data_IF_985894993006
#
_entry.id   IF_985894993006
#
_cell.length_a   1.000
_cell.length_b   1.000
_cell.length_c   1.000
_cell.angle_alpha   90.00
_cell.angle_beta   90.00
_cell.angle_gamma   90.00
#
_symmetry.space_group_name_H-M   'P 1'
#
loop_
_entity.id
_entity.type
_entity.pdbx_description
1 polymer ?
#
# COMPACT_ATOMS: atom_id res chain seq x y z
N UNK A 1 -12.66 -12.52 4.99
CA UNK A 1 -13.57 -11.47 5.24
C UNK A 1 -14.31 -11.88 6.43
N UNK A 2 -14.91 -13.57 6.18
CA UNK A 2 -15.61 -14.09 7.51
C UNK A 2 -14.51 -14.25 9.29
N UNK A 3 -13.10 -14.32 9.14
CA UNK A 3 -12.55 -14.27 9.60
C UNK A 3 -12.11 -13.12 10.35
N UNK A 4 -11.83 -11.99 9.48
CA UNK A 4 -11.59 -10.71 9.78
C UNK A 4 -13.11 -9.99 10.89
N UNK A 5 -14.13 -10.58 10.65
CA UNK A 5 -15.72 -10.15 10.86
C UNK A 5 -15.80 -10.99 12.30
N UNK A 6 -14.79 -12.18 12.38
CA UNK A 6 -14.97 -12.66 14.03
C UNK A 6 -13.79 -11.80 14.80
N UNK A 7 -12.95 -11.51 14.36
CA UNK A 7 -12.04 -10.25 14.81
C UNK A 7 -12.33 -9.01 15.17
N UNK A 8 -13.57 -8.49 14.72
CA UNK A 8 -14.60 -7.23 14.28
C UNK A 8 -13.69 -6.10 13.70
N UNK A 9 -12.45 -6.77 12.83
CA UNK A 9 -12.27 -5.99 12.11
C UNK A 9 -12.69 -5.44 10.35
N UNK A 10 -14.04 -6.26 10.10
CA UNK A 10 -14.73 -5.61 9.03
C UNK A 10 -16.59 -5.70 9.93
N UNK A 11 -17.27 -5.71 8.73
CA UNK A 11 -18.10 -5.97 9.12
C UNK A 11 -18.73 -7.51 9.06
N UNK A 12 -19.90 -7.84 9.13
CA UNK A 12 -19.98 -9.39 9.00
C UNK A 12 -20.75 -9.45 7.66
N UNK A 13 -19.96 -10.70 6.88
CA UNK A 13 -20.27 -10.79 5.43
C UNK A 13 -21.18 -12.00 5.59
N UNK A 14 -22.78 -11.19 5.30
CA UNK A 14 -24.19 -11.68 4.99
C UNK A 14 -24.15 -12.81 4.02
N UNK A 15 -23.91 -12.68 2.40
CA UNK A 15 -23.62 -13.53 1.44
C UNK A 15 -22.59 -13.52 0.42
N UNK A 16 -21.92 -14.66 0.44
CA UNK A 16 -20.96 -14.70 -0.84
C UNK A 16 -21.80 -15.52 -2.18
N UNK A 17 -21.27 -14.84 -3.43
CA UNK A 17 -21.46 -14.96 -4.19
C UNK A 17 -20.28 -15.91 -5.41
N UNK A 18 -20.54 -16.07 -6.88
CA UNK A 18 -19.69 -16.38 -7.49
C UNK A 18 -19.10 -15.33 -8.09
N UNK A 19 -19.40 -13.93 -8.18
CA UNK A 19 -19.09 -12.53 -8.61
C UNK A 19 -19.84 -11.44 -7.99
N UNK A 20 -19.51 -11.87 -6.08
CA UNK A 20 -19.45 -10.96 -5.48
C UNK A 20 -20.03 -11.15 -4.04
N UNK A 21 -20.09 -10.19 -3.00
CA UNK A 21 -20.11 -10.49 -1.79
C UNK A 21 -21.12 -9.36 -1.41
N UNK A 22 -21.87 -9.63 -0.16
CA UNK A 22 -22.90 -8.96 1.02
C UNK A 22 -22.47 -8.80 1.94
N UNK A 23 -21.99 -7.52 2.47
CA UNK A 23 -21.30 -7.75 4.28
C UNK A 23 -22.03 -6.34 4.22
N UNK A 24 -21.54 -5.78 5.71
CA UNK A 24 -22.54 -4.82 6.31
C UNK A 24 -22.04 -3.16 6.28
N UNK A 25 -23.09 -2.42 5.66
CA UNK A 25 -22.30 -1.19 5.69
C UNK A 25 -21.42 -0.36 6.53
N UNK A 26 -20.77 0.50 6.87
CA UNK A 26 -19.88 1.13 7.51
C UNK A 26 -20.34 2.32 7.23
N UNK A 27 -20.74 3.51 8.56
CA UNK A 27 -21.69 4.63 8.29
C UNK A 27 -20.52 5.49 8.27
N UNK A 28 -20.31 6.32 7.52
CA UNK A 28 -18.92 7.62 7.86
C UNK A 28 -18.78 8.61 6.22
N UNK A 29 -17.64 9.08 5.95
CA UNK A 29 -17.14 9.63 5.30
C UNK A 29 -16.73 8.99 4.37
N UNK A 30 -15.77 8.80 3.23
CA UNK A 30 -14.52 8.30 2.51
C UNK A 30 -13.47 9.31 2.87
N UNK A 31 -12.34 9.31 3.14
CA UNK A 31 -11.06 10.09 2.96
C UNK A 31 -11.04 10.67 1.81
N UNK A 32 -10.37 11.73 1.94
CA UNK A 32 -9.55 12.38 0.32
C UNK A 32 -8.26 12.10 0.53
N UNK A 33 -7.38 12.38 -0.67
CA UNK A 33 -5.88 12.24 -0.86
C UNK A 33 -5.67 13.68 0.13
N UNK A 34 -6.17 14.82 0.10
CA UNK A 34 -5.57 16.12 0.79
C UNK A 34 -5.83 15.94 2.52
N UNK A 35 -6.95 14.66 2.79
CA UNK A 35 -7.25 14.96 4.40
C UNK A 35 -6.39 13.50 4.73
N UNK A 36 -5.74 12.87 3.89
CA UNK A 36 -4.66 11.74 4.57
C UNK A 36 -3.57 12.16 5.70
N UNK A 37 -3.37 13.40 5.74
CA UNK A 37 -2.23 14.23 6.64
C UNK A 37 -2.87 14.88 7.71
N UNK A 38 -4.13 15.14 8.04
CA UNK A 38 -4.84 15.64 9.08
C UNK A 38 -4.43 15.20 10.06
N UNK A 39 -3.98 16.34 11.22
CA UNK A 39 -3.33 16.01 12.49
C UNK A 39 -4.97 15.03 13.27
N UNK A 40 -6.37 15.40 13.01
CA UNK A 40 -7.29 14.74 13.69
C UNK A 40 -7.25 13.47 13.62
N UNK A 41 -7.44 12.48 12.18
CA UNK A 41 -7.35 11.88 11.72
C UNK A 41 -6.46 10.52 11.01
N UNK A 42 -5.59 11.09 11.26
CA UNK A 42 -4.24 10.38 10.86
C UNK A 42 -3.46 9.44 11.84
N UNK A 43 -3.71 9.86 13.35
CA UNK A 43 -3.53 9.43 14.39
C UNK A 43 -4.40 8.34 14.35
N UNK A 44 -5.67 8.41 14.29
CA UNK A 44 -6.99 7.31 14.66
C UNK A 44 -6.62 5.85 13.12
N UNK A 45 -5.73 6.11 12.02
CA UNK A 45 -5.30 5.42 10.83
C UNK A 45 -3.89 4.70 11.78
N UNK A 46 -3.00 5.25 11.99
CA UNK A 46 -2.43 4.55 12.85
C UNK A 46 -2.56 3.55 14.28
N UNK A 47 -3.79 3.91 14.93
CA UNK A 47 -4.63 3.07 15.31
C UNK A 47 -4.56 1.74 15.25
N UNK A 48 -5.73 2.34 13.91
CA UNK A 48 -6.56 1.02 13.36
C UNK A 48 -5.97 0.56 12.59
N UNK A 49 -4.75 0.60 12.08
CA UNK A 49 -3.78 -0.06 11.41
C UNK A 49 -2.65 -1.03 12.24
N UNK A 50 -2.45 -0.46 13.72
CA UNK A 50 -1.65 -0.89 14.59
C UNK A 50 -3.06 -2.14 15.16
N UNK A 51 -3.77 -2.35 14.73
CA UNK A 51 -4.76 -3.76 15.42
C UNK A 51 -5.21 -4.11 14.13
N UNK A 52 -4.80 -3.81 12.63
CA UNK A 52 -4.98 -4.71 12.25
C UNK A 52 -4.00 -5.71 11.87
N UNK A 53 -2.65 -5.19 12.16
CA UNK A 53 -1.50 -5.52 12.23
C UNK A 53 -0.86 -7.16 13.17
N UNK A 54 -2.00 -6.78 14.04
CA UNK A 54 -2.38 -7.98 15.35
C UNK A 54 -3.06 -9.11 15.14
N UNK A 55 -3.69 -8.89 13.72
CA UNK A 55 -4.83 -9.95 13.17
C UNK A 55 -3.89 -11.41 13.01
N UNK A 56 -4.49 -12.70 13.62
CA UNK A 56 -3.93 -13.67 13.70
C UNK A 56 -4.88 -14.40 12.87
N UNK A 57 -4.39 -14.71 11.47
CA UNK A 57 -5.31 -16.06 10.63
C UNK A 57 -4.45 -17.24 10.46
N UNK A 58 -5.17 -18.07 10.52
CA UNK A 58 -4.77 -19.40 10.31
C UNK A 58 -4.05 -19.57 9.23
N UNK A 59 -2.87 -20.09 8.75
CA UNK A 59 -2.15 -20.58 7.51
C UNK A 59 -0.68 -20.09 7.20
N UNK A 60 0.19 -20.35 6.36
CA UNK A 60 0.87 -19.64 5.79
C UNK A 60 1.42 -18.34 6.35
N UNK A 61 2.30 -18.06 7.18
CA UNK A 61 2.90 -16.47 7.57
C UNK A 61 3.97 -15.88 6.38
N UNK A 62 4.59 -16.54 5.35
CA UNK A 62 5.35 -16.21 4.43
C UNK A 62 4.47 -15.14 3.66
N UNK A 63 5.58 -13.89 3.50
CA UNK A 63 5.12 -12.37 3.13
C UNK A 63 5.08 -12.61 1.67
N UNK A 64 3.75 -12.08 0.82
CA UNK A 64 3.52 -12.40 -0.34
C UNK A 64 4.22 -11.53 -1.59
N UNK A 65 4.53 -10.31 -0.66
CA UNK A 65 4.78 -9.47 -2.00
C UNK A 65 5.64 -9.71 -3.20
N UNK A 66 7.05 -10.36 -2.72
CA UNK A 66 7.85 -10.94 -3.79
C UNK A 66 7.15 -11.82 -4.96
N UNK A 67 6.53 -12.79 -3.94
CA UNK A 67 5.55 -13.97 -5.34
C UNK A 67 4.91 -13.04 -6.23
N UNK A 68 3.77 -12.46 -5.71
CA UNK A 68 2.90 -11.66 -6.57
C UNK A 68 3.66 -10.64 -7.37
N UNK A 69 4.18 -9.66 -7.10
CA UNK A 69 5.67 -9.19 -7.90
C UNK A 69 5.86 -9.67 -9.15
N UNK A 70 6.47 -10.67 -9.01
CA UNK A 70 6.96 -12.28 -10.00
C UNK A 70 5.76 -12.49 -10.89
N UNK A 71 4.48 -12.58 -10.32
CA UNK A 71 3.09 -13.32 -11.19
C UNK A 71 2.79 -11.91 -11.89
N UNK A 72 2.91 -10.61 -11.34
CA UNK A 72 2.65 -9.42 -12.13
C UNK A 72 3.70 -9.05 -13.47
N UNK A 73 4.56 -9.10 -13.37
CA UNK A 73 6.00 -9.09 -14.26
C UNK A 73 5.56 -10.55 -15.39
N UNK A 74 4.92 -11.39 -14.87
CA UNK A 74 4.54 -12.56 -16.49
C UNK A 74 3.64 -12.19 -16.59
N UNK A 75 2.55 -11.59 -16.54
CA UNK A 75 1.49 -10.94 -16.89
C UNK A 75 1.16 -9.56 -17.86
N UNK A 76 2.90 -8.81 -17.60
CA UNK A 76 2.49 -7.85 -18.16
C UNK A 76 2.86 -8.23 -19.76
N UNK A 77 2.24 -7.66 -20.84
CA UNK A 77 1.79 -8.11 -22.23
C UNK A 77 3.19 -7.14 -22.93
N UNK A 78 3.53 -8.00 -24.24
CA UNK A 78 4.53 -7.45 -24.92
C UNK A 78 3.93 -6.57 -25.68
N UNK A 79 2.78 -5.96 -25.98
CA UNK A 79 2.44 -4.63 -26.31
C UNK A 79 0.86 -4.75 -25.87
N UNK A 80 0.11 -3.48 -26.19
CA UNK A 80 -1.02 -2.72 -25.87
C UNK A 80 -1.97 -2.33 -27.30
N UNK A 81 -2.90 -2.63 -26.95
CA UNK A 81 -4.06 -2.33 -28.02
C UNK A 81 -3.78 -0.93 -28.64
N UNK A 82 -4.05 -0.17 -27.24
CA UNK A 82 -4.65 1.20 -27.38
C UNK A 82 -2.63 2.02 -27.69
N UNK A 83 -3.14 2.56 -28.64
CA UNK A 83 -1.71 2.81 -29.01
C UNK A 83 -0.99 4.15 -28.43
N UNK A 84 -1.63 4.82 -27.73
CA UNK A 84 -0.93 5.59 -26.88
C UNK A 84 -0.38 4.99 -25.89
N UNK A 85 -0.61 4.37 -25.14
CA UNK A 85 -0.35 3.60 -23.98
C UNK A 85 0.39 2.66 -24.09
N UNK A 86 0.82 2.15 -25.56
CA UNK A 86 1.72 1.40 -26.23
C UNK A 86 2.79 2.14 -26.39
N UNK A 87 2.95 3.16 -27.01
CA UNK A 87 4.03 4.11 -27.61
C UNK A 87 4.41 4.62 -25.77
N UNK A 88 4.11 4.97 -24.81
CA UNK A 88 4.06 5.68 -23.93
C UNK A 88 5.45 3.78 -23.03
N UNK A 89 4.45 2.82 -23.11
CA UNK A 89 5.08 1.59 -22.96
C UNK A 89 6.72 1.35 -23.12
N UNK A 90 6.57 1.43 -24.66
CA UNK A 90 7.84 1.03 -25.13
C UNK A 90 8.67 1.94 -25.34
N UNK A 91 8.76 3.42 -24.57
CA UNK A 91 9.63 4.42 -24.62
C UNK A 91 10.01 4.54 -23.18
N UNK A 92 9.49 3.97 -22.08
CA UNK A 92 9.71 4.13 -20.69
C UNK A 92 10.04 2.72 -20.25
N UNK A 93 9.68 1.53 -20.51
CA UNK A 93 9.76 0.38 -19.84
C UNK A 93 10.36 -0.72 -20.70
N UNK A 94 11.30 -1.72 -20.31
CA UNK A 94 11.40 -3.09 -21.31
C UNK A 94 11.45 -3.62 -19.97
N UNK A 95 11.02 -5.40 -19.87
CA UNK A 95 11.36 -6.47 -19.26
C UNK A 95 12.47 -6.67 -18.49
N UNK A 96 13.46 -6.34 -19.35
CA UNK A 96 15.07 -6.54 -18.86
C UNK A 96 15.26 -5.51 -17.66
N UNK A 97 14.85 -4.14 -17.76
CA UNK A 97 14.24 -2.94 -16.79
C UNK A 97 13.86 -3.54 -15.59
N UNK A 98 12.60 -3.79 -16.06
CA UNK A 98 11.45 -4.47 -14.58
C UNK A 98 11.88 -5.31 -13.53
N UNK A 99 12.78 -6.18 -14.59
CA UNK A 99 13.26 -7.80 -13.86
C UNK A 99 14.51 -6.98 -12.60
N UNK A 100 15.29 -6.04 -13.63
CA UNK A 100 16.49 -5.81 -12.81
C UNK A 100 16.10 -5.60 -11.28
N UNK A 101 15.37 -4.40 -11.67
CA UNK A 101 15.07 -3.15 -10.29
C UNK A 101 14.34 -4.24 -9.50
N UNK A 102 13.76 -5.67 -9.72
CA UNK A 102 12.81 -6.07 -8.73
C UNK A 102 13.78 -7.11 -7.53
N UNK A 103 14.99 -7.82 -8.87
CA UNK A 103 16.53 -8.35 -8.48
C UNK A 103 17.12 -7.39 -7.35
N UNK A 104 17.50 -6.05 -7.82
CA UNK A 104 18.02 -5.43 -7.10
C UNK A 104 17.39 -5.10 -5.63
N UNK A 105 15.65 -4.68 -6.12
CA UNK A 105 15.10 -4.15 -4.37
C UNK A 105 14.98 -5.59 -3.68
N UNK A 106 14.32 -6.41 -4.05
CA UNK A 106 14.84 -7.64 -3.09
C UNK A 106 15.35 -7.68 -2.01
N UNK A 107 16.72 -7.90 -2.31
CA UNK A 107 17.83 -8.00 -1.02
C UNK A 107 18.13 -6.57 -0.23
N UNK A 108 17.22 -5.30 -0.52
CA UNK A 108 17.03 -4.51 0.24
C UNK A 108 16.24 -4.18 1.14
N UNK A 109 14.85 -5.17 0.54
CA UNK A 109 13.62 -4.93 1.79
C UNK A 109 13.99 -6.02 2.66
N UNK A 110 14.67 -7.32 2.08
CA UNK A 110 14.75 -8.21 3.10
C UNK A 110 16.07 -7.75 4.16
N UNK A 111 16.91 -7.32 3.71
CA UNK A 111 18.06 -6.69 4.93
C UNK A 111 17.66 -6.08 6.09
N UNK A 112 16.50 -5.32 5.65
CA UNK A 112 15.49 -4.19 6.39
C UNK A 112 14.79 -5.29 7.91
N UNK A 113 14.89 -6.44 7.60
CA UNK A 113 13.95 -7.18 8.32
C UNK A 113 12.46 -6.62 8.97
N UNK A 114 11.99 -6.43 8.17
CA UNK A 114 10.93 -5.83 8.66
C UNK A 114 9.63 -6.74 8.84
N UNK A 115 9.15 -6.88 10.18
CA UNK A 115 8.13 -8.11 10.90
C UNK A 115 7.16 -8.30 9.70
N UNK A 116 6.58 -9.47 9.85
CA UNK A 116 5.49 -9.95 8.72
C UNK A 116 4.49 -10.10 9.61
N UNK A 117 3.35 -9.50 9.34
CA UNK A 117 1.83 -8.72 9.26
C UNK A 117 1.00 -9.47 8.83
N UNK A 118 -0.43 -9.23 8.98
CA UNK A 118 -1.58 -9.13 8.46
C UNK A 118 -1.38 -7.97 7.84
N UNK A 119 -1.34 -7.53 6.54
CA UNK A 119 -1.11 -6.94 6.16
C UNK A 119 -2.43 -6.35 5.57
N UNK A 120 -2.95 -4.53 5.13
CA UNK A 120 -4.42 -4.25 4.07
C UNK A 120 -3.73 -4.25 2.63
N UNK A 121 -2.09 -4.00 2.63
CA UNK A 121 -1.32 -3.61 1.35
C UNK A 121 -2.12 -2.77 0.22
N UNK A 122 -3.54 -2.20 0.62
CA UNK A 122 -3.86 -1.41 -0.24
C UNK A 122 -4.65 -0.06 0.57
N UNK A 123 -4.18 0.75 1.38
CA UNK A 123 -4.68 1.20 2.22
C UNK A 123 -4.46 3.35 1.32
N UNK A 124 -5.13 3.14 0.69
CA UNK A 124 -5.42 4.30 0.06
C UNK A 124 -6.51 4.81 0.34
N UNK A 125 -6.72 6.42 -0.07
CA UNK A 125 -7.57 7.87 0.92
C UNK A 125 -8.92 6.60 0.97
N UNK A 126 -9.24 6.37 -0.31
CA UNK A 126 -10.81 5.89 -0.34
C UNK A 126 -11.45 4.62 0.27
N UNK A 127 -10.25 4.15 0.53
CA UNK A 127 -10.20 2.56 1.38
C UNK A 127 -10.53 2.92 3.17
N UNK A 128 -10.64 4.15 2.99
CA UNK A 128 -10.34 4.62 4.87
C UNK A 128 -11.69 5.89 4.69
N UNK A 129 -12.97 4.70 5.89
CA UNK A 129 -14.01 5.55 5.97
C UNK A 129 -14.00 6.12 7.84
N UNK A 130 -14.42 7.48 7.76
CA UNK A 130 -14.35 8.67 9.03
C UNK A 130 -15.42 8.16 9.11
N UNK A 131 -15.54 7.83 10.89
CA UNK A 131 -16.53 7.99 11.29
C UNK A 131 -17.88 9.62 11.21
N UNK A 132 -18.86 9.37 11.51
CA UNK A 132 -19.82 10.75 11.68
C UNK A 132 -19.26 11.50 12.75
N UNK A 133 -18.57 11.40 14.22
CA UNK A 133 -18.19 12.01 15.07
C UNK A 133 -16.37 12.05 15.27
N UNK A 134 -16.15 11.71 14.11
CA UNK A 134 -14.42 11.65 13.94
C UNK A 134 -13.62 11.28 15.30
N UNK A 135 -13.85 10.13 15.16
CA UNK A 135 -13.36 9.42 16.54
C UNK A 135 -12.79 8.07 16.21
N UNK A 136 -13.31 7.49 15.20
CA UNK A 136 -13.04 6.41 14.89
C UNK A 136 -12.67 6.57 12.65
N UNK A 137 -11.66 5.73 12.47
CA UNK A 137 -11.93 5.09 11.56
C UNK A 137 -12.37 3.63 11.07
N UNK A 138 -12.41 3.25 9.50
CA UNK A 138 -12.69 2.12 9.47
C UNK A 138 -11.79 1.76 8.01
N UNK A 139 -11.55 0.64 7.59
CA UNK A 139 -10.71 0.23 6.66
C UNK A 139 -12.08 -0.76 6.10
N UNK A 140 -11.37 -0.45 4.34
CA UNK A 140 -12.33 -1.66 3.71
C UNK A 140 -11.89 -1.72 2.47
N UNK A 141 -12.41 -2.52 1.38
CA UNK A 141 -11.77 -3.17 0.41
C UNK A 141 -10.47 -4.35 0.26
N UNK A 142 -10.55 -5.14 1.29
CA UNK A 142 -9.31 -6.19 1.73
C UNK A 142 -9.20 -6.88 0.13
N UNK A 143 -8.89 -6.34 -0.47
CA UNK A 143 -8.77 -7.65 -1.96
C UNK A 143 -7.52 -8.02 -1.92
N UNK A 144 -6.43 -7.12 -1.62
CA UNK A 144 -4.82 -7.44 -1.89
C UNK A 144 -4.13 -7.76 -0.10
N UNK A 145 -5.41 -7.95 0.88
CA UNK A 145 -4.94 -7.94 2.48
C UNK A 145 -4.89 -9.80 2.53
N UNK A 146 -3.08 -9.70 2.55
CA UNK A 146 -2.34 -10.80 3.32
C UNK A 146 -1.36 -10.80 3.76
N UNK A 147 -0.86 -12.08 4.34
CA UNK A 147 0.79 -11.76 5.36
C UNK A 147 1.70 -11.25 4.39
N UNK A 148 2.34 -10.22 4.74
CA UNK A 148 3.45 -8.82 4.36
C UNK A 148 4.28 -8.34 5.12
N UNK A 149 4.97 -7.59 5.09
CA UNK A 149 6.46 -6.50 5.52
C UNK A 149 5.59 -5.27 6.20
N UNK A 150 5.38 -5.26 7.45
CA UNK A 150 4.91 -4.13 8.00
C UNK A 150 5.47 -3.10 7.22
N UNK A 151 6.39 -2.64 7.21
CA UNK A 151 7.20 -1.58 6.34
C UNK A 151 6.02 -1.67 4.91
N UNK A 152 5.80 -2.12 3.94
CA UNK A 152 5.17 -2.14 2.81
C UNK A 152 3.65 -1.56 3.24
N UNK A 153 3.16 -1.99 4.39
CA UNK A 153 1.86 -1.35 4.29
C UNK A 153 1.64 0.27 4.47
N UNK A 154 2.84 0.10 5.42
CA UNK A 154 2.96 1.67 6.13
C UNK A 154 3.09 2.67 4.90
N UNK A 155 4.51 2.12 4.90
CA UNK A 155 5.30 2.86 3.23
C UNK A 155 4.09 3.26 1.78
N UNK A 156 3.06 2.26 1.96
CA UNK A 156 2.29 2.39 0.79
C UNK A 156 1.06 3.27 1.26
N UNK A 157 0.54 3.46 2.24
CA UNK A 157 -0.44 4.19 3.10
C UNK A 157 0.12 5.91 3.11
N UNK A 158 1.28 5.72 3.40
CA UNK A 158 2.35 7.40 3.15
C UNK A 158 2.77 7.63 1.09
N UNK A 159 2.86 6.64 0.50
CA UNK A 159 2.90 7.30 -0.85
C UNK A 159 1.20 7.63 -1.12
N UNK A 160 0.03 6.98 -0.53
CA UNK A 160 -1.23 7.17 -1.45
C UNK A 160 -1.35 8.63 -0.68
N UNK A 161 -0.70 9.65 -0.05
CA UNK A 161 -1.13 10.88 0.51
C UNK A 161 -1.05 11.32 -0.83
N UNK A 162 -0.41 11.00 -1.87
CA UNK A 162 -0.10 11.65 -2.99
C UNK A 162 -1.42 11.66 -4.26
N UNK A 163 -2.21 10.77 -3.84
CA UNK A 163 -3.35 10.12 -4.76
C UNK A 163 -3.20 9.71 -5.63
N UNK A 164 -4.41 9.67 -6.76
CA UNK A 164 -3.76 8.91 -7.88
C UNK A 164 -3.05 10.21 -9.32
N UNK A 165 -3.18 11.20 -8.67
CA UNK A 165 -2.38 12.13 -8.86
C UNK A 165 -1.17 12.68 -8.92
N UNK A 166 -0.67 11.82 -8.22
CA UNK A 166 0.72 11.65 -7.93
C UNK A 166 1.44 12.91 -7.18
N UNK A 167 0.86 13.45 -6.55
CA UNK A 167 0.93 14.93 -6.06
C UNK A 167 1.62 14.36 -4.54
N UNK A 168 3.07 14.01 -4.59
CA UNK A 168 3.91 13.70 -3.46
C UNK A 168 4.38 15.21 -3.01
N UNK A 169 4.29 16.44 -2.88
CA UNK A 169 4.41 17.10 -2.28
C UNK A 169 3.39 17.02 -0.89
N UNK A 170 2.85 16.03 -0.89
CA UNK A 170 1.61 15.73 0.26
C UNK A 170 2.12 14.86 0.87
N UNK A 171 3.06 14.41 0.59
CA UNK A 171 3.67 12.72 1.74
C UNK A 171 4.24 13.13 2.54
N UNK A 172 4.24 12.55 4.19
CA UNK A 172 4.71 12.99 4.96
C UNK A 172 6.19 13.38 5.63
N UNK A 173 6.59 14.70 5.86
CA UNK A 173 7.92 14.72 6.40
C UNK A 173 8.08 13.82 7.35
N UNK A 174 9.42 13.73 7.92
CA UNK A 174 10.32 13.47 8.72
C UNK A 174 9.33 13.29 10.11
N UNK A 175 9.22 14.43 10.53
CA UNK A 175 8.92 14.82 11.49
C UNK A 175 7.30 14.43 11.97
N UNK A 176 6.46 14.19 10.81
CA UNK A 176 5.29 13.54 10.63
C UNK A 176 4.58 11.95 10.83
N UNK A 177 5.56 11.91 10.29
CA UNK A 177 6.03 10.03 9.74
C UNK A 177 6.23 9.69 11.48
N UNK A 178 7.61 10.54 12.41
CA UNK A 178 7.47 9.86 13.64
C UNK A 178 6.71 10.05 14.12
N UNK A 179 5.39 10.98 14.46
CA UNK A 179 4.83 11.26 15.08
C UNK A 179 3.98 9.95 14.99
N UNK A 180 3.69 9.82 13.57
CA UNK A 180 2.56 8.61 13.21
C UNK A 180 3.43 7.66 13.72
N UNK A 181 3.88 6.83 13.81
CA UNK A 181 5.32 5.94 14.79
C UNK A 181 4.91 5.81 15.77
N UNK A 182 4.82 7.00 16.36
CA UNK A 182 4.90 6.90 17.69
C UNK A 182 3.62 6.36 17.95
N UNK A 183 2.38 6.89 17.77
CA UNK A 183 0.57 6.39 18.08
C UNK A 183 0.59 4.94 17.51
N UNK A 184 1.52 4.55 16.44
CA UNK A 184 1.19 3.31 16.09
C UNK A 184 1.33 2.35 16.98
N UNK A 185 2.88 2.57 17.07
CA UNK A 185 3.84 1.61 17.95
C UNK A 185 3.46 1.66 19.86
N UNK A 186 2.50 2.57 20.21
CA UNK A 186 2.18 2.76 21.33
C UNK A 186 0.81 1.59 21.39
N UNK A 187 -0.05 2.21 20.61
CA UNK A 187 -0.60 1.40 20.36
C UNK A 187 -0.82 -0.13 20.20
N UNK A 188 0.06 -0.78 19.25
CA UNK A 188 0.28 -1.94 19.62
C UNK A 188 1.17 -2.39 20.92
N UNK A 189 1.24 -1.92 21.78
CA UNK A 189 2.03 -2.37 22.56
C UNK A 189 3.57 -2.50 22.03
N UNK A 190 4.76 -1.51 21.25
CA UNK A 190 5.14 -1.89 21.10
C UNK A 190 6.40 -0.91 21.51
N UNK A 191 7.85 -1.08 21.51
CA UNK A 191 9.12 0.03 22.06
C UNK A 191 8.93 1.23 21.42
N UNK A 192 8.37 2.23 22.12
CA UNK A 192 8.49 3.33 21.00
C UNK A 192 9.30 4.53 21.60
N UNK A 193 10.49 4.09 21.90
CA UNK A 193 11.85 5.12 22.03
C UNK A 193 12.00 5.30 20.83
N UNK A 194 13.04 6.68 21.13
CA UNK A 194 13.62 7.21 19.77
C UNK A 194 14.08 6.46 18.91
N UNK A 195 15.15 5.73 19.63
CA UNK A 195 15.96 4.80 18.60
C UNK A 195 14.74 3.24 17.91
N UNK A 196 13.70 3.33 18.25
CA UNK A 196 13.02 1.97 17.85
C UNK A 196 11.97 3.39 16.60
N UNK A 197 11.46 4.30 17.08
CA UNK A 197 11.16 5.16 15.67
C UNK A 197 12.18 5.39 14.80
N UNK A 198 13.38 5.70 14.72
CA UNK A 198 14.40 5.74 14.05
C UNK A 198 14.69 4.99 13.11
N UNK A 199 14.48 3.66 13.65
CA UNK A 199 14.76 2.53 12.95
C UNK A 199 13.34 1.64 12.14
N UNK A 200 12.01 2.23 12.70
CA UNK A 200 11.15 2.34 12.30
C UNK A 200 10.89 3.09 11.03
N UNK A 201 11.25 4.45 11.01
CA UNK A 201 11.98 5.28 9.72
C UNK A 201 12.47 5.13 8.52
N UNK A 202 13.57 4.40 8.98
CA UNK A 202 14.25 3.20 7.66
C UNK A 202 13.76 2.46 7.45
N UNK A 203 13.24 1.61 8.20
CA UNK A 203 12.31 0.29 7.13
C UNK A 203 11.01 0.95 6.29
N UNK A 204 10.48 1.71 6.73
CA UNK A 204 9.01 2.24 6.14
C UNK A 204 9.90 3.10 4.96
N UNK A 205 10.87 3.78 4.85
CA UNK A 205 11.73 4.66 3.85
C UNK A 205 12.27 3.78 3.05
N UNK A 206 12.69 2.50 3.26
CA UNK A 206 13.22 1.58 2.20
C UNK A 206 11.95 0.94 1.56
N UNK A 207 11.10 0.39 1.84
CA UNK A 207 9.67 0.20 1.57
C UNK A 207 9.00 0.86 0.77
N UNK A 208 9.14 2.38 0.91
CA UNK A 208 8.26 3.42 -0.17
C UNK A 208 8.75 2.81 -1.86
N UNK A 209 10.37 2.72 -1.62
CA UNK A 209 10.56 2.04 -3.13
C UNK A 209 9.58 0.69 -4.13
N UNK A 210 9.37 -0.10 -2.49
CA UNK A 210 8.40 -1.27 -3.39
C UNK A 210 6.95 -0.76 -3.50
N UNK A 211 6.29 0.10 -2.62
CA UNK A 211 5.07 0.62 -3.03
C UNK A 211 4.97 0.85 -4.29
N UNK A 212 6.19 2.06 -4.45
CA UNK A 212 5.98 2.65 -6.10
C UNK A 212 5.86 1.43 -7.12
N UNK A 213 7.07 0.35 -7.02
CA UNK A 213 7.23 -0.44 -7.91
C UNK A 213 5.89 -1.35 -8.01
N UNK A 214 4.92 -1.64 -7.28
CA UNK A 214 4.11 -2.77 -6.86
C UNK A 214 3.11 -2.33 -7.46
N UNK A 215 2.67 -0.78 -7.43
CA UNK A 215 1.57 -0.11 -8.03
C UNK A 215 1.97 0.19 -9.46
N UNK A 216 2.69 0.35 -10.03
CA UNK A 216 3.62 0.91 -11.31
C UNK A 216 3.68 -0.52 -11.85
N UNK A 217 3.87 -1.99 -11.65
CA UNK A 217 3.72 -3.25 -11.91
C UNK A 217 2.35 -3.70 -12.10
N UNK A 218 1.55 -3.34 -11.28
CA UNK A 218 0.31 -3.61 -11.15
C UNK A 218 -0.80 -2.93 -12.48
N UNK A 219 -0.05 -1.56 -12.58
CA UNK A 219 -1.03 -0.65 -13.60
C UNK A 219 -0.39 -0.95 -14.87
N UNK A 220 0.88 -1.33 -15.13
CA UNK A 220 1.25 -2.06 -16.43
C UNK A 220 0.22 -3.48 -16.62
N UNK A 221 0.00 -3.97 -15.61
CA UNK A 221 -1.07 -5.23 -15.74
C UNK A 221 -2.18 -4.57 -16.15
N UNK A 222 -2.73 -3.61 -15.35
CA UNK A 222 -4.54 -3.46 -15.33
C UNK A 222 -4.79 -2.26 -17.46
N UNK A 223 -3.43 -1.51 -17.42
CA UNK A 223 -3.61 -1.11 -18.88
C UNK A 223 -3.98 -2.24 -19.65
N UNK A 224 -4.11 -3.35 -20.14
CA UNK A 224 -4.24 -4.23 -21.00
C UNK A 224 -5.64 -5.09 -20.60
N UNK A 225 -6.00 -4.73 -19.23
CA UNK A 225 -7.45 -6.14 -19.03
C UNK A 225 -8.10 -5.31 -18.21
N UNK A 226 -7.92 -4.23 -17.75
CA UNK A 226 -9.48 -3.12 -16.83
C UNK A 226 -9.95 -2.60 -17.76
N UNK A 227 -11.27 -3.02 -17.75
CA UNK A 227 -12.71 -1.81 -18.59
C UNK A 227 -12.73 -0.65 -17.54
N UNK A 228 -11.92 -0.36 -16.71
CA UNK A 228 -12.06 1.38 -16.03
C UNK A 228 -11.84 2.48 -16.56
N UNK A 229 -12.26 3.13 -17.14
CA UNK A 229 -11.49 4.55 -17.60
C UNK A 229 -10.55 5.53 -16.43
N UNK A 230 -9.16 4.83 -16.58
CA UNK A 230 -8.61 4.98 -16.40
C UNK A 230 -7.06 4.97 -17.02
N UNK A 231 -6.31 5.97 -16.92
CA UNK A 231 -5.20 6.24 -17.61
C UNK A 231 -3.86 5.24 -16.85
N UNK A 232 -4.15 3.80 -17.03
CA UNK A 232 -3.11 3.15 -16.08
C UNK A 232 -1.78 3.24 -16.61
N UNK A 233 -1.73 3.50 -17.96
CA UNK A 233 0.05 3.43 -18.62
C UNK A 233 0.57 4.66 -18.00
N UNK A 234 0.15 5.84 -18.23
CA UNK A 234 0.56 7.37 -17.20
C UNK A 234 0.77 7.05 -15.78
N UNK A 235 0.13 6.24 -14.86
CA UNK A 235 -0.38 6.23 -13.84
C UNK A 235 1.27 5.31 -13.79
N UNK A 236 1.50 4.11 -14.34
CA UNK A 236 2.47 2.95 -14.41
C UNK A 236 3.79 4.11 -14.63
N UNK A 237 3.88 5.11 -15.39
CA UNK A 237 5.06 5.92 -15.42
C UNK A 237 5.27 7.21 -14.41
N UNK A 238 4.34 7.72 -13.84
CA UNK A 238 4.70 8.49 -12.82
C UNK A 238 4.86 8.18 -11.44
N UNK A 239 4.87 6.25 -11.12
CA UNK A 239 5.07 5.64 -10.05
C UNK A 239 6.74 5.22 -10.36
N UNK A 240 6.91 5.23 -11.64
CA UNK A 240 7.95 4.18 -11.73
C UNK A 240 9.39 5.88 -12.00
N UNK A 241 8.66 6.75 -11.87
CA UNK A 241 9.38 8.04 -12.27
C UNK A 241 9.89 8.17 -10.26
N UNK A 242 8.68 7.89 -9.68
CA UNK A 242 9.20 8.36 -8.27
C UNK A 242 9.68 7.03 -7.67
N UNK A 243 9.50 6.04 -8.17
CA UNK A 243 10.23 5.05 -7.82
C UNK A 243 11.87 5.34 -8.09
N UNK A 244 12.31 5.67 -9.37
CA UNK A 244 13.84 6.49 -9.29
C UNK A 244 14.35 7.27 -8.75
N UNK A 245 13.35 8.26 -8.86
CA UNK A 245 13.99 9.35 -7.96
C UNK A 245 14.09 9.08 -6.84
N UNK A 246 13.15 8.52 -5.92
CA UNK A 246 13.22 7.66 -4.28
C UNK A 246 14.27 7.06 -4.32
N UNK A 247 14.53 5.84 -4.91
CA UNK A 247 16.01 4.94 -5.56
C UNK A 247 17.20 5.63 -5.27
N UNK A 248 17.06 6.81 -5.80
CA UNK A 248 18.79 7.52 -6.08
C UNK A 248 18.95 8.62 -5.04
N UNK A 249 17.87 8.91 -4.26
CA UNK A 249 17.83 10.05 -2.90
C UNK A 249 18.47 8.91 -1.77
N UNK A 250 17.97 7.71 -1.54
CA UNK A 250 17.89 6.64 -0.60
C UNK A 250 19.30 5.23 -0.70
N UNK A 251 19.78 5.43 -1.90
CA UNK A 251 20.47 4.91 -2.46
C UNK A 251 21.95 5.39 -2.74
N UNK A 252 22.10 6.20 -3.41
CA UNK A 252 22.65 7.19 -3.81
C UNK A 252 23.61 7.77 -3.22
#
# INVERSE_FOLDING_TARGET
MAYLASQNMCPPLHARFQNGLVYGFIPGTVASPEEMGNDLWAPLVAKQLAEWHQVDLPGDRAPGLFPLLRDWLNDIPAAYEDKQANDIYQKHFTMDMLHKELKELEPLLVKVNSPVVFAHNDLLSGNIIISGSKDKVSFIDYEYAMYNYRGFDIANHFNEYAGFECEYSRYPDKAAQLRWFKVYLEHANLDASPEALEDMYEEVSIFQLASHYYWGVWALVQASISDIDFDYMDYARMRFEEYFKNKAQLLG
#
